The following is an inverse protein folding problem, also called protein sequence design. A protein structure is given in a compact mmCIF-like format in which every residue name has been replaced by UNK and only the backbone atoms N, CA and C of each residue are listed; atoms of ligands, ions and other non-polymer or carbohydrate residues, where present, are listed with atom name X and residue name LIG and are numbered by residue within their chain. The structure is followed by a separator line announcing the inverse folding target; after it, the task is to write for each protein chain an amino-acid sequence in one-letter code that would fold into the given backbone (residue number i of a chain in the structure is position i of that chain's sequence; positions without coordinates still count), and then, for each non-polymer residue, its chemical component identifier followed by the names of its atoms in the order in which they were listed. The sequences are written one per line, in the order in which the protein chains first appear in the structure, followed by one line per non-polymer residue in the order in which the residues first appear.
data_IF_700953891183
#
_entry.id   IF_700953891183
#
_cell.length_a   1.000
_cell.length_b   1.000
_cell.length_c   1.000
_cell.angle_alpha   90.00
_cell.angle_beta   90.00
_cell.angle_gamma   90.00
#
_symmetry.space_group_name_H-M   'P 1'
#
loop_
_entity.id
_entity.type
_entity.pdbx_description
1 polymer ?
#
# COMPACT_ATOMS: atom_id res chain seq x y z
N UNK A 1 -15.02 14.35 -10.43
CA UNK A 1 -14.57 13.20 -9.32
C UNK A 1 -13.44 13.86 -8.43
N UNK A 2 -13.09 14.05 -6.96
CA UNK A 2 -12.20 14.88 -6.18
C UNK A 2 -10.84 14.64 -7.09
N UNK A 3 -10.47 13.74 -7.61
CA UNK A 3 -9.42 13.86 -8.73
C UNK A 3 -9.26 14.33 -9.77
N UNK A 4 -10.46 14.79 -10.71
CA UNK A 4 -10.17 14.85 -11.74
C UNK A 4 -10.34 16.82 -11.26
N UNK A 5 -11.12 17.17 -10.23
CA UNK A 5 -11.05 18.64 -9.73
C UNK A 5 -9.50 19.12 -9.61
N UNK A 6 -9.24 18.30 -8.76
CA UNK A 6 -7.49 18.52 -8.16
C UNK A 6 -6.35 18.55 -9.37
N UNK A 7 -6.59 17.84 -10.59
CA UNK A 7 -6.10 17.95 -11.94
C UNK A 7 -6.06 19.09 -12.74
N UNK A 8 -6.98 19.68 -12.36
CA UNK A 8 -7.62 21.07 -13.17
C UNK A 8 -7.15 22.68 -12.46
N UNK A 9 -6.39 21.81 -11.11
CA UNK A 9 -5.94 23.35 -10.46
C UNK A 9 -4.84 23.23 -10.32
N UNK A 10 -4.02 24.08 -10.31
CA UNK A 10 -2.84 24.65 -10.94
C UNK A 10 -1.55 24.76 -10.10
N UNK A 11 -2.62 24.85 -8.91
CA UNK A 11 -1.60 24.94 -7.14
C UNK A 11 -1.50 23.74 -6.94
N UNK A 12 -2.51 22.95 -7.19
CA UNK A 12 -2.11 21.04 -6.75
C UNK A 12 -1.55 20.54 -7.76
N UNK A 13 -1.37 20.55 -8.82
CA UNK A 13 -0.19 20.01 -10.07
C UNK A 13 0.86 20.67 -9.49
N UNK A 14 1.50 21.64 -9.13
CA UNK A 14 2.30 22.46 -8.84
C UNK A 14 3.25 21.66 -7.50
N UNK A 15 2.26 20.76 -6.95
CA UNK A 15 3.31 19.93 -5.04
C UNK A 15 2.89 18.32 -5.54
N UNK A 16 2.56 18.11 -7.13
CA UNK A 16 2.17 16.94 -7.69
C UNK A 16 1.11 16.41 -6.57
N UNK A 17 -0.16 16.93 -6.54
CA UNK A 17 -1.28 16.44 -5.27
C UNK A 17 -2.26 16.27 -6.27
N UNK A 18 -2.69 15.18 -6.60
CA UNK A 18 -4.24 14.69 -7.46
C UNK A 18 -5.00 13.93 -6.66
N UNK A 19 -4.52 13.01 -6.08
CA UNK A 19 -5.40 12.35 -4.80
C UNK A 19 -5.65 10.83 -5.43
N UNK A 20 -4.83 10.22 -6.53
CA UNK A 20 -4.92 9.46 -7.36
C UNK A 20 -4.57 8.13 -6.47
N UNK A 21 -3.37 8.33 -5.64
CA UNK A 21 -3.16 7.00 -4.65
C UNK A 21 -4.41 6.59 -3.40
N UNK A 22 -5.22 7.33 -3.92
CA UNK A 22 -6.61 6.91 -2.55
C UNK A 22 -6.85 5.71 -2.60
N UNK A 23 -6.86 5.09 -4.25
CA UNK A 23 -7.21 3.50 -4.20
C UNK A 23 -6.61 2.48 -3.32
N UNK A 24 -5.47 2.91 -3.27
CA UNK A 24 -4.26 1.96 -2.42
C UNK A 24 -4.59 2.54 -0.82
N UNK A 25 -4.98 3.04 -0.40
CA UNK A 25 -5.14 3.52 0.91
C UNK A 25 -6.11 2.36 1.98
N UNK A 26 -5.23 2.19 3.02
CA UNK A 26 -5.79 0.87 3.71
C UNK A 26 -6.63 1.93 4.66
N UNK A 27 -8.13 1.68 4.16
CA UNK A 27 -9.22 2.64 5.22
C UNK A 27 -10.64 2.02 4.92
N UNK A 28 -11.44 2.67 5.82
CA UNK A 28 -13.14 2.18 5.70
C UNK A 28 -13.24 2.13 4.24
N UNK A 29 -13.09 3.24 3.03
CA UNK A 29 -14.39 3.35 1.84
C UNK A 29 -13.46 1.53 0.94
N UNK A 30 -11.95 1.95 1.59
CA UNK A 30 -11.58 0.51 0.94
C UNK A 30 -11.86 -0.94 1.18
N UNK A 31 -12.87 -0.64 2.46
CA UNK A 31 -13.50 -1.81 3.07
C UNK A 31 -12.37 -2.53 4.31
N UNK A 32 -11.42 -1.73 4.89
CA UNK A 32 -10.35 -2.21 5.78
C UNK A 32 -11.14 -1.70 7.39
N UNK A 33 -11.31 -2.53 8.14
CA UNK A 33 -12.17 -2.55 9.72
C UNK A 33 -10.40 -1.96 10.50
N UNK A 34 -10.80 -1.17 11.52
CA UNK A 34 -9.80 -1.16 12.51
C UNK A 34 -8.89 -1.79 13.18
N UNK A 35 -9.43 -3.37 13.16
CA UNK A 35 -8.86 -4.14 13.25
C UNK A 35 -7.90 -4.57 12.27
N UNK A 36 -8.34 -4.32 10.82
CA UNK A 36 -7.39 -4.99 9.54
C UNK A 36 -6.08 -3.97 9.75
N UNK A 37 -6.37 -2.60 9.96
CA UNK A 37 -5.39 -1.53 9.67
C UNK A 37 -4.22 -1.43 10.85
N UNK A 38 -4.73 -1.84 12.34
CA UNK A 38 -4.39 -2.21 13.68
C UNK A 38 -3.21 -3.63 13.01
N UNK A 39 -3.67 -4.67 12.37
CA UNK A 39 -3.03 -5.64 12.21
C UNK A 39 -1.75 -5.18 11.07
N UNK A 40 -1.92 -4.36 10.11
CA UNK A 40 -0.79 -4.32 9.23
C UNK A 40 0.60 -3.20 9.83
N UNK A 41 -0.33 -2.13 11.01
CA UNK A 41 0.74 -1.28 11.80
C UNK A 41 2.10 -2.44 12.51
N UNK A 42 0.83 -3.23 13.33
CA UNK A 42 1.48 -4.41 13.48
C UNK A 42 3.05 -5.30 13.12
N UNK A 43 2.01 -5.37 11.64
CA UNK A 43 3.08 -6.11 11.09
C UNK A 43 4.41 -5.44 10.43
N UNK A 44 4.17 -4.07 9.88
CA UNK A 44 4.88 -3.37 9.49
C UNK A 44 6.16 -3.33 10.83
N UNK A 45 5.60 -2.75 11.88
CA UNK A 45 6.66 -2.53 12.99
C UNK A 45 7.33 -3.90 13.06
N UNK A 46 7.07 -5.11 13.23
CA UNK A 46 7.91 -6.55 13.43
C UNK A 46 8.69 -6.40 12.53
N UNK A 47 8.78 -6.06 11.36
CA UNK A 47 9.89 -5.88 9.90
C UNK A 47 11.03 -5.41 10.84
N UNK A 48 12.05 -6.38 10.97
CA UNK A 48 13.24 -6.24 11.29
C UNK A 48 14.21 -5.43 10.25
N UNK A 49 15.69 -4.64 10.44
CA UNK A 49 16.26 -4.43 9.65
C UNK A 49 16.91 -4.94 8.29
N UNK A 50 16.48 -6.46 8.94
CA UNK A 50 16.98 -7.34 7.71
C UNK A 50 15.49 -8.01 7.14
N UNK A 51 14.62 -7.55 6.36
CA UNK A 51 13.71 -8.03 5.82
C UNK A 51 13.91 -9.52 4.92
N UNK A 52 13.35 -10.15 5.59
CA UNK A 52 13.98 -11.72 5.20
C UNK A 52 13.33 -11.66 4.02
N UNK A 53 13.76 -11.72 2.94
CA UNK A 53 13.32 -12.30 1.71
C UNK A 53 12.99 -13.35 1.82
N UNK A 54 11.29 -13.66 1.28
CA UNK A 54 10.12 -14.34 1.30
C UNK A 54 11.05 -16.17 1.27
N UNK A 55 11.19 -16.59 2.81
CA UNK A 55 11.46 -17.97 2.76
C UNK A 55 11.30 -19.10 1.66
N UNK A 56 12.15 -19.92 1.36
CA UNK A 56 13.18 -20.48 -0.21
C UNK A 56 12.40 -21.86 -0.61
N UNK A 57 10.78 -21.79 0.77
CA UNK A 57 10.27 -22.91 0.12
C UNK A 57 9.07 -22.48 -1.04
N UNK A 58 9.60 -21.67 -1.51
CA UNK A 58 8.86 -20.90 -2.76
C UNK A 58 9.54 -20.98 -3.90
N UNK A 59 10.97 -21.20 -3.74
CA UNK A 59 12.43 -21.98 -4.56
C UNK A 59 12.57 -23.40 -5.23
N UNK A 60 12.14 -23.88 -3.79
CA UNK A 60 11.90 -25.59 -4.34
C UNK A 60 10.69 -26.26 -4.83
N UNK A 61 9.96 -25.58 -5.37
CA UNK A 61 8.89 -25.72 -5.77
C UNK A 61 8.97 -25.49 -7.15
N UNK A 62 9.87 -24.93 -7.62
CA UNK A 62 10.36 -24.01 -9.51
C UNK A 62 11.46 -25.18 -10.26
N UNK A 63 11.96 -26.08 -9.21
CA UNK A 63 12.67 -27.06 -9.75
C UNK A 63 12.48 -28.02 -9.83
N UNK A 64 11.48 -28.94 -9.38
CA UNK A 64 11.31 -30.42 -10.48
C UNK A 64 10.25 -30.20 -11.39
N UNK A 65 10.82 -29.79 -13.06
CA UNK A 65 10.27 -29.61 -14.04
C UNK A 65 11.33 -29.61 -14.97
#
# INVERSE_FOLDING_TARGET
TAVAANRANPDLQAIQSDGSGHHYWVDKQAGFTPEDQTALIQFLLSIDDDPAVLPDSVSAIAQEQ
#
